data_IF_272418515456
#
_entry.id   IF_272418515456
#
_cell.length_a   1.000
_cell.length_b   1.000
_cell.length_c   1.000
_cell.angle_alpha   90.00
_cell.angle_beta   90.00
_cell.angle_gamma   90.00
#
_symmetry.space_group_name_H-M   'P 1'
#
loop_
_entity.id
_entity.type
_entity.pdbx_description
1 polymer ?
#
# COMPACT_ATOMS: atom_id res chain seq x y z
N UNK A 1 -10.28 45.20 48.36
CA UNK A 1 -9.54 44.17 47.82
C UNK A 1 -9.87 43.18 49.10
N UNK A 2 -11.03 42.33 49.51
CA UNK A 2 -10.62 40.88 50.37
C UNK A 2 -9.10 40.28 50.59
N UNK A 3 -8.13 40.91 51.18
CA UNK A 3 -6.99 40.05 51.44
C UNK A 3 -7.24 38.20 51.75
N UNK A 4 -8.62 37.56 51.62
CA UNK A 4 -8.94 36.41 52.43
C UNK A 4 -9.05 35.58 50.74
N UNK A 5 -9.92 36.31 49.94
CA UNK A 5 -10.09 36.20 48.58
C UNK A 5 -8.81 35.62 47.95
N UNK A 6 -8.02 37.03 47.68
CA UNK A 6 -6.49 36.58 46.91
C UNK A 6 -6.01 34.79 47.42
N UNK A 7 -5.41 34.61 48.76
CA UNK A 7 -5.50 33.39 49.07
C UNK A 7 -5.83 32.30 48.79
N UNK A 8 -7.80 32.31 48.61
CA UNK A 8 -8.07 31.24 47.71
C UNK A 8 -7.52 31.11 46.39
N UNK A 9 -7.67 32.19 45.30
CA UNK A 9 -7.52 32.08 44.39
C UNK A 9 -5.94 31.34 44.08
N UNK A 10 -4.79 31.84 45.27
CA UNK A 10 -3.51 31.10 44.41
C UNK A 10 -3.95 29.88 44.91
N UNK A 11 -3.99 29.18 45.75
CA UNK A 11 -4.12 28.04 46.57
C UNK A 11 -4.73 27.25 45.33
N UNK A 12 -6.22 27.63 44.60
CA UNK A 12 -6.84 27.21 43.08
C UNK A 12 -5.44 26.77 42.22
N UNK A 13 -5.26 27.90 42.01
CA UNK A 13 -4.34 28.17 40.98
C UNK A 13 -3.19 26.77 41.17
N UNK A 14 -2.57 26.94 42.54
CA UNK A 14 -1.29 25.87 43.00
C UNK A 14 -2.00 24.22 42.52
N UNK A 15 -3.06 24.00 43.31
CA UNK A 15 -4.34 22.82 43.02
C UNK A 15 -4.01 22.21 41.14
N UNK A 16 -4.50 23.27 40.71
CA UNK A 16 -4.79 23.15 39.23
C UNK A 16 -3.24 22.94 38.56
N UNK A 17 -2.35 23.76 38.57
CA UNK A 17 -0.81 23.22 38.34
C UNK A 17 -0.38 21.89 38.83
N UNK A 18 -0.89 21.30 40.44
CA UNK A 18 -0.54 20.05 40.35
C UNK A 18 -1.10 18.96 39.57
N UNK A 19 -2.58 18.73 39.18
CA UNK A 19 -2.97 17.85 38.38
C UNK A 19 -2.74 17.85 37.33
N UNK A 20 -2.39 19.34 36.72
CA UNK A 20 -2.09 19.31 35.25
C UNK A 20 -0.90 18.36 35.17
N UNK A 21 0.16 18.71 36.17
CA UNK A 21 1.29 17.71 36.28
C UNK A 21 1.49 16.13 36.52
N UNK A 22 0.66 15.79 36.97
CA UNK A 22 -0.12 14.67 37.80
C UNK A 22 -0.58 14.42 36.23
N UNK A 23 -1.58 14.56 35.82
CA UNK A 23 -2.05 14.25 34.32
C UNK A 23 -1.83 13.78 32.83
N UNK A 24 -0.36 15.16 33.04
CA UNK A 24 0.27 15.31 32.00
C UNK A 24 1.38 14.15 31.85
N UNK A 25 0.92 13.26 30.76
CA UNK A 25 2.09 11.87 30.88
C UNK A 25 3.15 12.52 29.83
N UNK A 26 4.30 12.94 30.53
CA UNK A 26 5.60 13.11 29.76
C UNK A 26 6.18 12.10 29.42
N UNK A 27 6.00 10.58 29.97
CA UNK A 27 6.71 9.74 29.03
C UNK A 27 5.59 8.48 28.55
N UNK A 28 5.61 8.98 27.09
CA UNK A 28 5.39 8.45 26.17
C UNK A 28 6.58 7.53 26.05
N UNK A 29 6.56 6.10 26.34
CA UNK A 29 7.74 5.05 25.83
C UNK A 29 6.85 4.55 24.15
N UNK A 30 7.25 5.76 23.17
CA UNK A 30 6.69 4.75 21.79
C UNK A 30 8.40 4.12 21.75
N UNK A 31 8.04 3.03 21.41
CA UNK A 31 9.30 1.69 21.39
C UNK A 31 9.16 2.38 19.75
N UNK A 32 9.95 2.97 19.22
CA UNK A 32 10.85 2.56 18.10
C UNK A 32 11.51 1.74 17.43
N UNK A 33 9.99 1.04 17.12
CA UNK A 33 10.61 -0.74 16.40
C UNK A 33 11.65 -0.40 15.57
N UNK A 34 12.95 -0.65 15.97
CA UNK A 34 13.88 -0.58 14.86
C UNK A 34 13.91 -1.35 14.63
N UNK A 35 13.60 -1.42 13.17
CA UNK A 35 13.51 -1.90 11.64
C UNK A 35 14.52 -2.76 10.80
N UNK A 36 14.43 -3.70 12.20
CA UNK A 36 15.50 -5.12 11.57
C UNK A 36 14.54 -5.97 10.81
N UNK A 37 12.98 -6.22 10.59
CA UNK A 37 12.31 -6.65 10.26
C UNK A 37 11.95 -6.11 8.79
N UNK A 38 12.14 -4.86 8.22
CA UNK A 38 11.71 -4.55 6.90
C UNK A 38 11.91 -5.89 5.45
N UNK A 39 13.75 -6.22 5.55
CA UNK A 39 13.87 -7.16 4.92
C UNK A 39 13.58 -8.63 5.00
N UNK A 40 12.82 -8.92 6.61
CA UNK A 40 12.21 -10.06 6.60
C UNK A 40 10.64 -10.10 5.96
N UNK A 41 10.09 -8.97 6.02
CA UNK A 41 8.77 -8.90 5.56
C UNK A 41 8.59 -8.48 4.15
N UNK A 42 9.75 -7.77 3.11
CA UNK A 42 9.54 -8.00 1.84
C UNK A 42 10.28 -9.43 1.48
N UNK A 43 11.00 -10.00 1.74
CA UNK A 43 11.36 -11.22 1.36
C UNK A 43 10.21 -12.10 1.50
N UNK A 44 9.69 -12.24 2.78
CA UNK A 44 8.19 -13.07 2.97
C UNK A 44 6.98 -12.63 1.54
N UNK A 45 6.95 -11.28 1.73
CA UNK A 45 5.99 -11.33 0.77
C UNK A 45 6.65 -12.09 -1.04
N UNK A 46 7.90 -11.47 -1.11
CA UNK A 46 8.34 -11.70 -2.73
C UNK A 46 8.11 -13.68 -2.59
N UNK A 47 8.69 -14.24 -1.47
CA UNK A 47 8.97 -15.73 -1.60
C UNK A 47 7.07 -15.91 -1.64
N UNK A 48 6.34 -15.51 -0.74
CA UNK A 48 4.99 -16.14 -1.18
C UNK A 48 4.30 -15.83 -2.18
N UNK A 49 4.28 -14.90 -2.82
CA UNK A 49 3.72 -13.67 -3.82
C UNK A 49 3.89 -14.96 -5.27
N UNK A 50 5.56 -15.45 -5.22
CA UNK A 50 5.90 -16.23 -6.23
C UNK A 50 5.61 -17.64 -6.40
N UNK A 51 4.64 -17.98 -5.06
CA UNK A 51 3.92 -19.30 -4.82
C UNK A 51 2.54 -19.10 -5.29
N UNK A 52 1.82 -18.27 -4.72
CA UNK A 52 0.62 -17.66 -5.58
C UNK A 52 0.66 -17.62 -6.97
N UNK A 53 1.55 -16.78 -7.94
CA UNK A 53 1.51 -16.68 -8.56
C UNK A 53 2.00 -18.04 -9.60
N UNK A 54 2.43 -19.24 -9.18
CA UNK A 54 2.85 -20.50 -9.64
C UNK A 54 1.34 -21.31 -9.20
N UNK A 55 0.32 -21.06 -8.41
CA UNK A 55 -0.46 -21.87 -8.01
C UNK A 55 -1.48 -21.29 -8.53
N UNK A 56 -1.54 -20.28 -9.01
CA UNK A 56 -2.88 -20.11 -9.92
C UNK A 56 -2.74 -20.57 -11.61
N UNK A 57 -1.31 -20.55 -12.00
CA UNK A 57 -0.86 -20.74 -13.21
C UNK A 57 -1.15 -22.49 -13.26
N UNK A 58 -1.17 -23.24 -12.17
CA UNK A 58 -1.34 -24.62 -11.80
C UNK A 58 -3.24 -25.01 -11.74
N UNK A 59 -3.67 -24.05 -11.34
CA UNK A 59 -5.02 -24.28 -11.17
C UNK A 59 -5.71 -23.54 -12.47
N UNK A 60 -4.59 -22.70 -13.02
CA UNK A 60 -5.93 -22.64 -14.28
C UNK A 60 -6.53 -21.17 -14.07
N UNK A 61 -6.57 -20.44 -12.77
CA UNK A 61 -6.80 -19.09 -12.58
C UNK A 61 -6.46 -18.19 -12.97
N UNK A 62 -6.62 -16.72 -12.66
CA UNK A 62 -6.66 -15.05 -13.37
C UNK A 62 -5.10 -15.08 -11.91
N UNK A 63 -3.94 -15.50 -12.69
CA UNK A 63 -2.68 -15.05 -11.93
C UNK A 63 -2.75 -13.60 -11.04
N UNK A 64 -3.48 -12.36 -12.24
CA UNK A 64 -3.55 -11.45 -11.27
C UNK A 64 -4.33 -11.33 -10.40
N UNK A 65 -5.45 -11.69 -10.06
CA UNK A 65 -6.41 -11.99 -9.67
C UNK A 65 -5.98 -12.28 -7.95
N UNK A 66 -5.26 -13.65 -7.71
CA UNK A 66 -4.66 -14.53 -7.19
C UNK A 66 -3.83 -13.22 -6.78
N UNK A 67 -2.84 -12.84 -7.09
CA UNK A 67 -1.84 -11.84 -6.70
C UNK A 67 -2.42 -11.01 -6.19
N UNK A 68 -3.69 -10.06 -6.52
CA UNK A 68 -4.00 -9.16 -6.11
C UNK A 68 -5.01 -9.25 -4.87
N UNK A 69 -5.61 -10.34 -4.61
CA UNK A 69 -5.81 -10.97 -3.31
C UNK A 69 -5.11 -11.25 -2.62
N UNK A 70 -3.71 -11.66 -2.87
CA UNK A 70 -2.78 -11.87 -1.70
C UNK A 70 -1.98 -10.54 -0.74
N UNK A 71 -2.05 -10.23 -2.05
CA UNK A 71 -1.35 -8.25 -2.14
C UNK A 71 -1.85 -7.63 -1.01
N UNK A 72 -3.07 -7.43 -1.17
CA UNK A 72 -4.40 -7.17 -0.44
C UNK A 72 -4.41 -7.49 1.07
N UNK A 73 -4.08 -8.60 0.98
CA UNK A 73 -4.29 -9.51 2.48
C UNK A 73 -3.12 -9.16 3.09
N UNK A 74 -2.06 -9.24 2.56
CA UNK A 74 -0.77 -8.94 2.97
C UNK A 74 -0.63 -7.34 3.53
N UNK A 75 -0.74 -6.62 2.47
CA UNK A 75 -0.58 -4.80 3.34
C UNK A 75 -1.64 -4.91 4.49
N UNK A 76 -2.89 -5.52 4.54
CA UNK A 76 -3.31 -5.08 5.30
C UNK A 76 -2.60 -5.90 6.68
N UNK A 77 -2.67 -7.18 7.00
CA UNK A 77 -1.60 -7.83 7.68
C UNK A 77 -0.23 -6.63 7.90
N UNK A 78 0.11 -6.24 6.70
CA UNK A 78 1.59 -6.06 6.96
C UNK A 78 1.93 -4.00 7.92
N UNK A 79 0.63 -3.49 7.31
CA UNK A 79 0.25 -2.25 7.56
C UNK A 79 -0.19 -1.87 9.37
N UNK A 80 -0.75 -2.84 10.05
CA UNK A 80 -0.69 -2.77 11.28
C UNK A 80 0.56 -2.75 11.75
N UNK A 81 1.48 -3.19 11.16
CA UNK A 81 3.39 -2.64 11.83
C UNK A 81 3.77 -1.57 11.21
N UNK A 82 3.62 -1.62 10.54
CA UNK A 82 4.11 -0.36 8.73
C UNK A 82 3.15 0.22 8.62
N UNK A 83 2.51 1.53 9.27
CA UNK A 83 1.03 2.12 8.66
C UNK A 83 2.01 2.29 7.22
N UNK A 84 3.07 2.69 6.64
CA UNK A 84 3.45 3.73 5.82
C UNK A 84 4.25 2.61 4.45
N UNK A 85 3.78 1.38 4.85
CA UNK A 85 4.09 -0.01 3.92
C UNK A 85 3.00 0.58 2.65
N UNK A 86 3.96 0.49 1.46
CA UNK A 86 2.97 1.00 0.29
C UNK A 86 3.95 -0.62 -0.74
N UNK A 87 2.85 -0.72 -1.26
CA UNK A 87 3.21 -1.70 -3.16
C UNK A 87 2.64 -1.62 -4.00
N UNK A 88 3.63 -1.62 -4.85
CA UNK A 88 3.09 -1.67 -6.56
C UNK A 88 3.89 -2.92 -6.96
N UNK A 89 2.67 -3.50 -7.70
CA UNK A 89 3.24 -4.97 -8.71
C UNK A 89 2.80 -4.92 -9.98
N UNK A 90 3.55 -5.19 -10.71
CA UNK A 90 3.29 -5.21 -12.30
C UNK A 90 3.30 -6.77 -12.72
N UNK A 91 2.03 -7.08 -13.37
CA UNK A 91 2.63 -8.78 -13.80
C UNK A 91 2.13 -8.81 -15.24
N UNK A 92 3.30 -9.21 -16.08
CA UNK A 92 2.79 -9.13 -17.54
C UNK A 92 2.31 -10.43 -17.47
N UNK A 93 1.33 -10.84 -18.28
CA UNK A 93 1.31 -12.10 -19.50
C UNK A 93 1.39 -12.07 -20.53
N UNK A 94 1.11 -13.28 -21.21
CA UNK A 94 1.24 -13.00 -22.61
C UNK A 94 0.69 -11.90 -23.69
N UNK A 95 -0.36 -11.94 -22.97
CA UNK A 95 -1.09 -10.28 -24.19
C UNK A 95 -1.29 -9.47 -23.27
N UNK A 96 -1.24 -9.08 -22.06
CA UNK A 96 -1.59 -7.99 -21.74
C UNK A 96 -0.49 -7.57 -20.01
N UNK A 97 -0.53 -6.76 -19.99
CA UNK A 97 0.56 -5.98 -18.21
C UNK A 97 -0.47 -5.79 -17.22
N UNK A 98 -1.14 -6.20 -16.63
CA UNK A 98 -1.57 -5.49 -15.44
C UNK A 98 -0.55 -4.75 -14.22
N UNK A 99 -0.89 -4.12 -14.26
CA UNK A 99 -0.40 -3.15 -12.91
C UNK A 99 -1.32 -2.29 -11.88
N UNK A 100 -0.91 -2.72 -10.46
CA UNK A 100 -1.68 -2.71 -9.51
C UNK A 100 -1.21 -1.63 -8.71
N UNK A 101 -1.46 -0.57 -8.15
CA UNK A 101 -0.65 0.81 -7.10
C UNK A 101 -1.08 0.90 -5.98
N UNK A 102 -0.88 0.11 -4.96
CA UNK A 102 -0.98 0.18 -3.32
C UNK A 102 0.04 1.04 -2.57
N UNK A 103 0.54 2.28 -3.20
CA UNK A 103 1.40 3.39 -2.93
C UNK A 103 0.47 4.49 -2.06
N UNK A 104 0.83 5.54 -1.53
CA UNK A 104 -0.17 7.05 -1.37
C UNK A 104 0.16 7.57 -2.38
N UNK A 105 1.35 6.94 -3.59
CA UNK A 105 1.67 8.20 -4.65
C UNK A 105 0.79 7.74 -5.80
N UNK A 106 0.32 8.60 -6.61
CA UNK A 106 -0.14 8.13 -7.73
C UNK A 106 1.44 7.94 -8.74
N UNK A 107 1.03 6.94 -9.39
CA UNK A 107 2.03 6.94 -10.74
C UNK A 107 1.41 6.78 -12.28
N UNK A 108 2.57 6.86 -13.09
CA UNK A 108 1.67 7.04 -14.80
C UNK A 108 2.61 6.33 -15.14
N UNK A 109 1.91 5.58 -16.40
CA UNK A 109 2.30 5.11 -17.87
C UNK A 109 1.59 5.60 -19.51
N UNK A 110 2.36 6.19 -19.98
CA UNK A 110 1.64 6.68 -21.43
C UNK A 110 0.85 7.78 -21.29
N UNK A 111 1.21 8.21 -20.11
CA UNK A 111 -0.01 9.80 -19.95
C UNK A 111 -1.31 9.06 -19.21
N UNK A 112 -1.16 7.66 -19.14
CA UNK A 112 -2.69 7.16 -18.44
C UNK A 112 -1.95 7.47 -16.59
N UNK A 113 -3.01 7.91 -15.71
CA UNK A 113 -2.72 8.22 -14.55
C UNK A 113 -3.17 6.73 -13.33
N UNK A 114 -2.53 6.13 -12.46
CA UNK A 114 -2.64 5.33 -11.70
C UNK A 114 -2.26 5.45 -10.52
N UNK A 115 -4.05 5.84 -9.54
CA UNK A 115 -3.60 6.34 -8.50
C UNK A 115 -3.20 5.84 -7.48
N UNK A 116 -2.68 5.60 -6.17
CA UNK A 116 -1.77 4.94 -5.32
C UNK A 116 -3.64 4.63 -4.21
N UNK A 117 -3.69 3.17 -4.28
CA UNK A 117 -4.67 2.99 -3.45
C UNK A 117 -4.97 3.69 -1.93
N UNK A 118 -4.54 3.98 -1.26
CA UNK A 118 -4.82 5.03 -0.33
C UNK A 118 -4.79 6.76 -0.46
N UNK A 119 -4.58 7.18 -2.28
CA UNK A 119 -4.42 8.60 -2.03
C UNK A 119 -5.65 9.34 -1.71
N UNK A 120 -5.40 10.51 -0.68
CA UNK A 120 -6.59 11.35 -0.44
C UNK A 120 -7.10 12.14 -1.70
N UNK A 121 -8.30 12.67 -1.79
CA UNK A 121 -8.59 13.71 -2.94
C UNK A 121 -9.56 14.23 -1.58
N UNK A 122 -9.99 15.57 -2.24
CA UNK A 122 -10.75 16.37 -1.74
C UNK A 122 -12.13 17.00 -2.53
N UNK A 123 -13.41 16.13 -1.95
CA UNK A 123 -14.46 16.35 -2.70
C UNK A 123 -15.20 17.56 -2.23
N UNK A 124 -15.51 18.81 -3.29
CA UNK A 124 -16.64 19.95 -2.37
C UNK A 124 -18.05 18.98 -2.95
N UNK A 125 -18.96 19.18 -1.85
CA UNK A 125 -20.11 18.60 -1.61
C UNK A 125 -21.06 19.73 -1.25
N UNK A 126 -21.89 20.20 -2.34
CA UNK A 126 -22.77 21.57 -2.17
C UNK A 126 -23.91 20.76 -1.29
N UNK A 127 -24.46 21.62 -0.38
CA UNK A 127 -25.68 21.16 0.19
C UNK A 127 -26.86 22.60 0.34
N UNK A 128 -28.03 22.87 -0.42
CA UNK A 128 -29.07 23.50 -0.97
C UNK A 128 -29.48 23.79 0.50
N UNK A 129 -29.54 24.93 1.80
CA UNK A 129 -30.43 24.52 2.30
C UNK A 129 -31.06 26.44 2.73
N UNK A 130 -32.24 26.27 2.55
CA UNK A 130 -33.28 27.68 2.43
C UNK A 130 -32.56 28.46 1.42
N UNK A 131 -32.40 28.14 -0.07
CA UNK A 131 -32.17 28.93 -0.74
C UNK A 131 -30.27 29.08 -0.61
N UNK A 132 -29.56 29.00 0.40
CA UNK A 132 -28.38 29.27 0.14
C UNK A 132 -27.38 27.92 -0.41
N UNK A 133 -26.49 28.21 -0.61
CA UNK A 133 -25.39 27.29 -1.18
C UNK A 133 -24.36 26.66 -0.07
N UNK A 134 -23.92 25.76 0.32
CA UNK A 134 -23.07 25.67 1.73
C UNK A 134 -22.15 24.14 1.26
N UNK A 135 -21.41 24.94 0.97
CA UNK A 135 -20.09 23.63 0.46
C UNK A 135 -19.18 23.22 1.43
N UNK A 136 -19.16 21.66 1.56
CA UNK A 136 -18.54 21.25 2.51
C UNK A 136 -17.28 20.45 1.67
N UNK A 137 -16.55 20.43 2.32
CA UNK A 137 -15.19 19.29 1.86
C UNK A 137 -14.80 18.15 2.50
N UNK A 138 -15.18 17.04 1.60
CA UNK A 138 -15.34 15.64 2.29
C UNK A 138 -13.67 15.06 1.66
N UNK A 139 -13.31 14.32 2.32
CA UNK A 139 -11.63 13.61 2.17
C UNK A 139 -12.15 12.56 1.68
N UNK A 140 -11.87 11.72 0.70
CA UNK A 140 -11.96 10.67 0.12
C UNK A 140 -10.71 9.96 -0.23
N UNK A 141 -10.98 8.80 -0.64
CA UNK A 141 -9.82 8.10 -1.05
C UNK A 141 -9.74 7.22 -2.28
N UNK A 142 -9.00 6.90 -3.00
CA UNK A 142 -8.96 6.30 -4.46
C UNK A 142 -9.90 4.74 -4.42
N UNK A 143 -9.38 4.39 -3.29
CA UNK A 143 -10.25 2.78 -2.73
C UNK A 143 -11.56 3.27 -2.74
N UNK A 144 -12.48 4.24 -2.63
CA UNK A 144 -13.89 4.76 -2.60
C UNK A 144 -14.33 4.55 -3.73
N UNK A 145 -13.50 4.71 -5.17
CA UNK A 145 -13.85 4.70 -6.90
C UNK A 145 -13.24 3.42 -7.56
N UNK A 146 -12.71 2.46 -6.78
CA UNK A 146 -13.14 1.38 -7.07
C UNK A 146 -11.54 1.35 -7.78
N UNK A 147 -11.53 -0.23 -8.35
CA UNK A 147 -10.41 -0.51 -9.05
C UNK A 147 -9.47 -0.18 -9.90
N UNK A 148 -10.74 0.23 -11.14
CA UNK A 148 -10.01 0.96 -11.95
C UNK A 148 -9.32 2.51 -11.80
N UNK A 149 -9.38 3.08 -10.92
CA UNK A 149 -8.51 4.00 -10.02
C UNK A 149 -7.14 3.53 -9.89
N UNK A 150 -6.80 2.77 -8.74
CA UNK A 150 -5.40 1.62 -9.18
C UNK A 150 -4.72 0.88 -9.65
N UNK A 151 -5.33 0.80 -10.95
CA UNK A 151 -5.01 -0.29 -11.93
C UNK A 151 -5.13 0.02 -12.71
N UNK A 152 -4.36 -0.65 -13.70
CA UNK A 152 -4.13 -0.39 -15.37
C UNK A 152 -3.65 -1.42 -15.90
N UNK A 153 -4.48 -1.86 -17.10
CA UNK A 153 -3.88 -2.93 -18.07
C UNK A 153 -3.33 -2.18 -19.23
N UNK A 154 -2.29 -2.77 -19.95
CA UNK A 154 -1.52 -1.83 -21.02
C UNK A 154 -1.30 -3.55 -21.82
N UNK A 155 -1.27 -2.96 -22.93
CA UNK A 155 -0.27 -3.78 -24.07
C UNK A 155 0.79 -4.33 -23.68
N UNK A 156 0.83 -5.71 -23.97
CA UNK A 156 2.92 -6.63 -23.72
C UNK A 156 3.22 -5.76 -24.90
N UNK A 157 3.57 -4.57 -24.59
CA UNK A 157 5.06 -3.89 -25.04
C UNK A 157 6.04 -3.11 -24.11
N UNK A 158 7.20 -2.86 -23.98
CA UNK A 158 7.79 -2.03 -23.30
C UNK A 158 7.32 -0.72 -22.73
N UNK A 159 7.57 -0.46 -21.34
CA UNK A 159 6.82 1.33 -21.04
C UNK A 159 7.88 1.37 -20.09
N UNK A 160 7.56 2.79 -19.55
CA UNK A 160 8.08 3.54 -18.61
C UNK A 160 7.38 4.21 -17.76
N UNK A 161 7.48 3.08 -16.14
CA UNK A 161 6.22 3.78 -15.18
C UNK A 161 6.84 4.64 -14.94
N UNK A 162 6.15 5.66 -14.51
CA UNK A 162 6.71 6.96 -13.03
C UNK A 162 6.06 6.93 -12.38
N UNK A 163 6.73 6.97 -10.60
CA UNK A 163 6.68 6.50 -9.66
C UNK A 163 7.14 7.70 -8.91
N UNK A 164 6.07 9.26 -8.44
CA UNK A 164 6.63 10.40 -7.65
C UNK A 164 7.96 11.03 -8.48
N UNK A 165 7.49 10.97 -9.95
CA UNK A 165 8.66 11.41 -10.93
C UNK A 165 10.20 10.63 -11.11
N UNK A 166 10.42 9.21 -10.71
CA UNK A 166 10.94 8.47 -11.06
C UNK A 166 10.33 7.85 -12.15
N UNK A 167 11.28 7.66 -13.18
CA UNK A 167 11.26 6.34 -14.28
C UNK A 167 11.38 4.79 -13.98
N UNK A 168 10.44 4.03 -14.12
CA UNK A 168 11.44 2.65 -14.20
C UNK A 168 10.77 1.95 -15.24
N UNK A 169 12.17 1.61 -15.88
CA UNK A 169 11.96 1.02 -16.93
C UNK A 169 11.05 -0.45 -17.35
N UNK A 170 10.08 -1.00 -17.44
CA UNK A 170 9.84 -2.31 -17.75
C UNK A 170 9.82 -2.62 -19.21
N UNK A 171 10.67 -3.38 -19.15
CA UNK A 171 11.67 -4.23 -20.76
C UNK A 171 10.50 -5.57 -20.58
N UNK A 172 8.94 -5.78 -20.55
CA UNK A 172 8.61 -7.19 -20.51
C UNK A 172 8.88 -8.03 -21.57
N UNK A 173 9.16 -9.53 -21.83
CA UNK A 173 9.24 -10.11 -23.05
C UNK A 173 8.53 -11.01 -23.32
N UNK A 174 7.58 -10.31 -24.42
CA UNK A 174 6.53 -10.96 -25.23
C UNK A 174 6.79 -12.61 -25.18
N UNK A 175 5.88 -13.55 -24.39
CA UNK A 175 5.82 -14.62 -24.34
C UNK A 175 5.71 -15.57 -23.22
N UNK A 176 6.47 -14.61 -22.03
CA UNK A 176 7.28 -15.19 -20.76
C UNK A 176 6.35 -14.42 -19.51
N UNK A 177 5.55 -15.40 -18.63
CA UNK A 177 5.20 -14.45 -17.56
C UNK A 177 6.50 -13.72 -16.94
N UNK A 178 5.73 -12.11 -16.62
CA UNK A 178 7.13 -11.43 -15.58
C UNK A 178 6.13 -10.90 -14.73
N UNK A 179 6.88 -10.87 -13.42
CA UNK A 179 6.04 -10.33 -11.93
C UNK A 179 7.15 -9.26 -11.15
N UNK A 180 7.01 -8.38 -11.18
CA UNK A 180 7.87 -7.18 -10.52
C UNK A 180 7.63 -6.17 -9.53
N UNK A 181 8.17 -6.57 -8.20
CA UNK A 181 7.67 -5.60 -6.85
C UNK A 181 8.28 -4.23 -7.06
N UNK A 182 7.63 -3.44 -6.69
CA UNK A 182 8.40 -2.21 -5.51
C UNK A 182 7.68 -1.68 -4.40
N UNK A 183 8.55 -2.24 -3.34
CA UNK A 183 7.93 -1.81 -2.18
C UNK A 183 8.08 -0.64 -1.21
N UNK A 184 7.44 -0.27 -0.76
CA UNK A 184 7.73 1.69 -0.15
C UNK A 184 7.68 1.59 1.12
N UNK A 185 8.89 2.21 1.84
CA UNK A 185 8.41 2.23 3.37
C UNK A 185 8.93 4.07 3.75
N UNK A 186 9.05 4.36 5.33
CA UNK A 186 9.85 4.86 5.41
C UNK A 186 10.83 5.49 5.38
N UNK A 187 12.02 4.33 4.96
CA UNK A 187 13.15 3.91 4.80
C UNK A 187 13.44 4.33 3.28
N UNK A 188 12.51 4.48 2.45
CA UNK A 188 12.99 4.25 1.16
C UNK A 188 11.91 3.52 0.19
N UNK A 189 12.71 3.67 -1.30
CA UNK A 189 12.06 2.73 -1.98
C UNK A 189 12.87 1.52 -2.50
N UNK A 190 12.42 0.52 -2.29
CA UNK A 190 12.86 -0.96 -2.81
C UNK A 190 12.45 -1.17 -4.18
N UNK A 191 12.99 -1.65 -5.29
CA UNK A 191 12.88 -2.08 -6.28
C UNK A 191 13.15 -3.18 -6.52
N UNK A 192 12.32 -4.24 -6.31
CA UNK A 192 12.89 -5.53 -6.24
C UNK A 192 12.03 -6.61 -7.75
N UNK A 193 13.26 -7.21 -9.05
CA UNK A 193 12.54 -7.64 -10.06
C UNK A 193 12.62 -8.95 -9.73
N UNK A 194 11.50 -9.40 -10.11
CA UNK A 194 11.70 -11.35 -9.65
C UNK A 194 10.79 -11.59 -11.23
N UNK A 195 11.58 -13.28 -11.74
CA UNK A 195 10.50 -13.91 -12.44
C UNK A 195 10.29 -13.56 -13.86
N UNK A 196 11.36 -13.88 -14.67
CA UNK A 196 11.17 -13.80 -16.42
C UNK A 196 10.95 -15.80 -15.88
N UNK A 197 9.81 -15.71 -16.37
CA UNK A 197 9.41 -16.82 -16.03
C UNK A 197 9.65 -17.68 -17.86
N UNK A 198 10.68 -18.21 -17.90
CA UNK A 198 10.74 -19.34 -18.94
C UNK A 198 9.50 -20.39 -18.24
N UNK A 199 8.72 -20.70 -18.75
CA UNK A 199 8.11 -21.75 -18.27
C UNK A 199 9.15 -23.12 -18.51
N UNK A 200 9.07 -23.21 -17.45
CA UNK A 200 10.18 -24.44 -17.45
C UNK A 200 9.08 -25.85 -17.21
N UNK A 201 8.98 -26.62 -17.94
CA UNK A 201 7.84 -27.87 -17.46
C UNK A 201 8.28 -28.82 -16.70
N UNK A 202 9.82 -28.70 -16.19
CA UNK A 202 10.53 -29.55 -14.94
C UNK A 202 9.98 -29.44 -13.79
N UNK A 203 9.17 -27.98 -13.61
CA UNK A 203 8.02 -27.75 -12.95
C UNK A 203 6.92 -28.48 -12.26
N UNK A 204 6.87 -29.59 -13.38
CA UNK A 204 6.11 -30.44 -13.20
C UNK A 204 5.93 -31.27 -12.36
N UNK A 205 5.25 -31.21 -11.13
CA UNK A 205 5.25 -32.63 -9.84
C UNK A 205 6.37 -33.75 -10.49
N UNK A 206 6.77 -34.23 -9.94
CA UNK A 206 7.90 -35.71 -10.41
C UNK A 206 6.29 -36.38 -10.17
N UNK A 207 5.47 -37.04 -10.13
CA UNK A 207 4.13 -37.73 -10.04
C UNK A 207 5.70 -38.88 -9.69
N UNK A 208 6.30 -38.95 -8.70
CA UNK A 208 6.20 -40.18 -8.04
C UNK A 208 5.63 -40.51 -6.47
N UNK A 209 4.46 -41.11 -7.63
CA UNK A 209 3.51 -42.23 -6.75
C UNK A 209 3.47 -42.49 -5.14
N UNK A 210 2.97 -41.71 -4.26
CA UNK A 210 2.64 -42.12 -3.17
C UNK A 210 1.25 -43.26 -3.99
N UNK A 211 1.75 -44.31 -3.74
CA UNK A 211 1.28 -45.62 -3.56
C UNK A 211 0.90 -46.29 -2.35
N UNK A 212 -0.33 -46.25 -2.09
CA UNK A 212 -0.71 -47.21 -0.30
C UNK A 212 -0.43 -46.29 0.56
#
# INVERSE_FOLDING_TARGET
MNKRGQFYLIIVFILSLAIFGVTYQVNSISEAVIWEDFNSVSQNYLSESTKVANNAVKEHTLVADELELFSTSFLEYAQKRNPNLGLLFVYGDKDNISIKNYLDSAGAVNGEKIFGNNQEFVQDVTVRIGGKDFIYKVPITSQNFGEDWSGLTVDNSPFNLSIAGILHPFNLTSGNPEFKVILRTESGDLNETYGSGEWDPSFSPNIQQFTN
#
